data_IF_738297757975
#
_entry.id   IF_738297757975
#
_cell.length_a   1.000
_cell.length_b   1.000
_cell.length_c   1.000
_cell.angle_alpha   90.00
_cell.angle_beta   90.00
_cell.angle_gamma   90.00
#
_symmetry.space_group_name_H-M   'P 1'
#
loop_
_entity.id
_entity.type
_entity.pdbx_description
1 polymer ?
#
# COMPACT_ATOMS: atom_id res chain seq x y z
N UNK A 1 -19.68 6.45 9.66
CA UNK A 1 -18.20 6.46 10.60
C UNK A 1 -17.13 5.37 9.70
N UNK A 2 -17.28 4.00 9.80
CA UNK A 2 -16.15 3.40 9.19
C UNK A 2 -15.75 3.71 7.54
N UNK A 3 -16.87 3.99 6.89
CA UNK A 3 -16.54 4.25 5.41
C UNK A 3 -15.40 5.26 5.48
N UNK A 4 -15.46 6.44 6.00
CA UNK A 4 -14.50 7.62 6.05
C UNK A 4 -13.13 7.56 6.18
N UNK A 5 -13.23 6.53 7.90
CA UNK A 5 -12.09 5.72 8.53
C UNK A 5 -11.42 5.21 7.14
N UNK A 6 -12.17 3.97 6.65
CA UNK A 6 -11.41 3.32 5.66
C UNK A 6 -10.71 3.87 4.35
N UNK A 7 -11.53 4.69 4.13
CA UNK A 7 -11.26 5.77 2.97
C UNK A 7 -9.98 6.55 3.34
N UNK A 8 -10.21 7.25 5.01
CA UNK A 8 -8.75 7.94 5.37
C UNK A 8 -7.79 6.89 4.78
N UNK A 9 -7.61 5.84 5.65
CA UNK A 9 -6.41 4.81 6.01
C UNK A 9 -5.83 4.09 4.27
N UNK A 10 -6.82 4.45 3.37
CA UNK A 10 -6.54 3.72 2.28
C UNK A 10 -5.87 5.48 1.61
N UNK A 11 -5.99 6.36 1.70
CA UNK A 11 -5.54 7.89 1.32
C UNK A 11 -4.62 7.99 2.02
N UNK A 12 -3.97 7.72 3.69
CA UNK A 12 -2.26 8.02 4.06
C UNK A 12 -1.84 7.32 3.50
N UNK A 13 -2.09 5.39 2.83
CA UNK A 13 -1.22 5.04 3.04
C UNK A 13 -0.83 4.58 1.33
N UNK A 14 -1.99 5.13 0.55
CA UNK A 14 -1.72 5.11 -0.74
C UNK A 14 -0.43 6.33 -1.24
N UNK A 15 -0.89 7.47 -0.62
CA UNK A 15 -0.10 8.76 -0.17
C UNK A 15 1.39 8.26 0.22
N UNK A 16 1.87 7.81 0.92
CA UNK A 16 2.81 6.92 1.50
C UNK A 16 3.57 6.04 0.39
N UNK A 17 2.78 5.65 -0.41
CA UNK A 17 3.88 4.78 -1.18
C UNK A 17 3.90 5.50 -2.36
N UNK A 18 3.13 6.56 -2.45
CA UNK A 18 3.61 7.86 -4.25
C UNK A 18 4.62 8.54 -4.01
N UNK A 19 5.10 8.30 -2.15
CA UNK A 19 6.06 9.15 -1.69
C UNK A 19 7.26 8.18 -1.60
N UNK A 20 7.17 7.32 -1.41
CA UNK A 20 8.27 6.42 -1.19
C UNK A 20 8.43 5.86 -2.28
N UNK A 21 7.64 5.58 -3.31
CA UNK A 21 8.38 5.66 -5.23
C UNK A 21 9.13 6.63 -5.62
N UNK A 22 8.42 7.70 -5.32
CA UNK A 22 9.48 8.80 -5.90
C UNK A 22 10.42 9.04 -5.13
N UNK A 23 10.66 9.01 -4.04
CA UNK A 23 12.31 9.07 -3.30
C UNK A 23 13.24 8.05 -2.98
N UNK A 24 12.27 6.86 -3.86
CA UNK A 24 13.30 5.69 -4.03
C UNK A 24 13.83 5.74 -5.52
N UNK A 25 12.96 6.39 -6.17
CA UNK A 25 13.37 7.07 -7.65
C UNK A 25 14.86 7.53 -7.45
N UNK A 26 14.36 8.78 -6.90
CA UNK A 26 15.61 9.81 -7.01
C UNK A 26 16.80 9.54 -5.90
N UNK A 27 16.82 8.15 -4.86
CA UNK A 27 18.37 7.85 -4.28
C UNK A 27 18.69 6.74 -5.03
N UNK A 28 18.24 6.72 -6.40
CA UNK A 28 19.14 5.94 -7.22
C UNK A 28 19.78 6.89 -8.04
N UNK A 29 19.78 7.71 -8.09
CA UNK A 29 20.30 9.48 -8.88
C UNK A 29 21.40 10.04 -8.43
N UNK A 30 22.21 10.50 -9.05
CA UNK A 30 24.17 11.13 -8.78
C UNK A 30 23.31 12.51 -8.17
N UNK A 31 22.30 13.15 -7.77
CA UNK A 31 22.66 14.23 -7.46
C UNK A 31 22.31 14.33 -5.67
N UNK A 32 23.05 14.96 -5.07
CA UNK A 32 23.35 14.54 -3.52
C UNK A 32 22.61 15.50 -2.68
N UNK A 33 21.96 16.39 -3.91
CA UNK A 33 20.84 17.60 -2.86
C UNK A 33 19.87 16.75 -2.81
N UNK A 34 19.45 15.51 -3.45
CA UNK A 34 18.29 14.53 -3.44
C UNK A 34 18.30 13.91 -2.27
N UNK A 35 19.68 13.61 -1.53
CA UNK A 35 19.76 12.40 -0.70
C UNK A 35 19.74 13.21 0.60
N UNK A 36 19.32 14.71 0.67
CA UNK A 36 19.31 15.02 2.14
C UNK A 36 18.41 14.52 3.04
N UNK A 37 19.05 14.13 4.14
CA UNK A 37 18.13 13.45 5.42
C UNK A 37 18.05 14.08 6.61
N UNK A 38 16.77 14.11 7.31
CA UNK A 38 16.68 15.08 8.29
C UNK A 38 16.12 13.52 9.41
N UNK A 39 17.02 13.41 10.70
CA UNK A 39 16.72 12.31 11.31
C UNK A 39 16.63 10.77 10.40
N UNK A 40 16.85 10.55 9.29
CA UNK A 40 16.89 9.29 8.86
C UNK A 40 15.71 9.62 7.59
N UNK A 41 15.07 10.26 7.67
CA UNK A 41 13.74 10.37 6.76
C UNK A 41 14.18 11.26 5.77
N UNK A 42 13.68 11.20 4.68
CA UNK A 42 14.35 11.62 3.12
C UNK A 42 13.70 13.01 3.24
N UNK A 43 14.28 14.36 3.27
CA UNK A 43 13.56 15.47 3.22
C UNK A 43 12.70 15.59 2.03
N UNK A 44 13.14 14.91 0.40
CA UNK A 44 12.23 14.59 -0.67
C UNK A 44 10.70 13.68 -0.01
N UNK A 45 11.13 13.05 0.60
CA UNK A 45 9.82 12.09 1.09
C UNK A 45 8.89 12.94 1.72
N UNK A 46 9.21 13.82 2.71
CA UNK A 46 8.18 14.72 3.35
C UNK A 46 7.41 15.76 2.62
N UNK A 47 8.19 16.06 1.40
CA UNK A 47 7.80 17.29 0.31
C UNK A 47 6.93 16.43 -0.28
N UNK A 48 7.20 15.05 -1.35
CA UNK A 48 6.08 14.51 -2.05
C UNK A 48 5.11 13.82 -0.92
N UNK A 49 5.15 13.46 0.31
CA UNK A 49 4.39 13.41 1.15
C UNK A 49 3.14 14.35 0.97
N UNK A 50 3.66 15.77 1.63
CA UNK A 50 2.25 16.75 1.20
C UNK A 50 1.99 16.86 -0.08
N UNK A 51 2.48 16.37 -0.77
CA UNK A 51 1.88 16.71 -2.58
C UNK A 51 0.93 15.66 -2.91
N UNK A 52 1.49 14.55 -2.54
CA UNK A 52 0.66 13.13 -2.83
C UNK A 52 -0.59 13.33 -1.90
N UNK A 53 -0.71 13.86 -0.79
CA UNK A 53 -1.66 14.12 -0.15
C UNK A 53 -2.78 14.79 -0.87
N UNK A 54 -1.86 15.89 -1.52
CA UNK A 54 -3.36 16.82 -2.41
C UNK A 54 -4.31 16.20 -3.71
N UNK A 55 -3.45 15.01 -4.17
CA UNK A 55 -3.78 14.01 -5.36
C UNK A 55 -4.12 13.09 -5.38
N UNK A 56 -4.34 12.49 -3.89
CA UNK A 56 -4.18 10.97 -3.33
C UNK A 56 -5.91 10.61 -3.85
N UNK A 57 -6.43 11.41 -3.79
CA UNK A 57 -8.51 11.12 -3.94
C UNK A 57 -8.26 10.67 -4.79
N UNK A 58 -7.91 11.49 -6.11
CA UNK A 58 -8.16 11.13 -7.72
C UNK A 58 -7.29 9.93 -8.07
N UNK A 59 -5.72 9.73 -7.53
CA UNK A 59 -5.37 8.29 -8.08
C UNK A 59 -6.03 7.59 -7.24
N UNK A 60 -6.74 7.46 -6.49
CA UNK A 60 -7.48 6.00 -5.91
C UNK A 60 -8.96 6.03 -6.59
N UNK A 61 -9.74 7.24 -7.03
CA UNK A 61 -10.99 7.08 -7.95
C UNK A 61 -9.85 6.40 -9.11
N UNK A 62 -9.16 7.03 -9.92
CA UNK A 62 -8.16 6.58 -11.45
C UNK A 62 -8.30 5.08 -10.95
N UNK A 63 -7.77 4.77 -9.72
CA UNK A 63 -7.08 3.27 -9.52
C UNK A 63 -8.76 2.54 -9.70
N UNK A 64 -9.85 2.86 -9.30
CA UNK A 64 -11.11 2.36 -9.14
C UNK A 64 -11.70 1.88 -10.56
N UNK A 65 -11.60 3.21 -11.27
CA UNK A 65 -11.56 3.15 -12.66
C UNK A 65 -11.00 2.34 -13.32
N UNK A 66 -9.86 2.23 -13.64
CA UNK A 66 -9.41 1.39 -14.34
C UNK A 66 -9.16 0.03 -13.67
N UNK A 67 -9.47 -0.53 -12.41
CA UNK A 67 -10.32 -1.80 -12.04
C UNK A 67 -11.34 -2.64 -12.65
N UNK A 68 -12.15 -1.55 -13.12
CA UNK A 68 -13.41 -1.78 -13.27
C UNK A 68 -14.30 -1.51 -12.38
N UNK A 69 -13.67 -1.30 -10.97
CA UNK A 69 -14.47 -1.81 -9.99
C UNK A 69 -16.03 -1.32 -9.96
N UNK A 70 -16.62 -0.42 -10.42
CA UNK A 70 -17.68 -0.18 -10.29
C UNK A 70 -18.54 -0.82 -11.24
N UNK A 71 -18.68 -1.63 -12.30
CA UNK A 71 -18.63 -2.51 -13.28
C UNK A 71 -18.89 -4.24 -12.96
N UNK A 72 -18.62 -4.51 -11.87
CA UNK A 72 -18.26 -5.70 -11.23
C UNK A 72 -19.44 -6.19 -10.98
N UNK A 73 -20.13 -7.07 -10.85
CA UNK A 73 -20.54 -7.93 -9.76
C UNK A 73 -20.53 -8.43 -9.01
N UNK A 74 -19.28 -9.15 -8.54
CA UNK A 74 -18.62 -9.47 -7.51
C UNK A 74 -17.37 -8.41 -7.08
N UNK A 75 -17.62 -7.74 -6.25
CA UNK A 75 -16.16 -6.83 -5.89
C UNK A 75 -15.34 -7.06 -4.60
N UNK A 76 -15.65 -8.31 -3.94
CA UNK A 76 -14.95 -8.94 -3.36
C UNK A 76 -12.80 -9.20 -3.29
N UNK A 77 -12.89 -10.13 -5.07
CA UNK A 77 -11.96 -10.41 -5.32
C UNK A 77 -10.59 -9.31 -5.43
N UNK A 78 -11.56 -8.28 -6.59
CA UNK A 78 -10.72 -7.18 -6.61
C UNK A 78 -10.58 -6.26 -5.86
N UNK A 79 -11.30 -6.13 -4.70
CA UNK A 79 -10.61 -5.20 -3.53
C UNK A 79 -9.81 -5.36 -2.59
N UNK A 80 -9.75 -7.05 -2.15
CA UNK A 80 -9.18 -8.16 -1.54
C UNK A 80 -7.75 -7.67 -2.62
N UNK A 81 -7.61 -8.02 -3.37
CA UNK A 81 -6.40 -7.24 -4.59
C UNK A 81 -5.57 -6.02 -4.53
N UNK A 82 -6.80 -5.09 -4.57
CA UNK A 82 -6.60 -3.48 -4.36
C UNK A 82 -5.93 -3.04 -2.75
N UNK A 83 -6.95 -3.65 -2.13
CA UNK A 83 -6.05 -3.44 -0.13
C UNK A 83 -5.14 -4.31 -0.49
N UNK A 84 -4.88 -5.10 -0.38
CA UNK A 84 -3.89 -5.80 -0.55
C UNK A 84 -2.48 -5.30 -0.74
N UNK A 85 -2.45 -4.71 -2.05
CA UNK A 85 -1.44 -3.96 -3.05
C UNK A 85 -1.19 -2.86 -2.34
N UNK A 86 -2.38 -2.16 -1.39
CA UNK A 86 -1.60 -1.07 -0.43
C UNK A 86 -0.65 -1.44 0.25
N UNK A 87 -1.10 -2.66 0.90
CA UNK A 87 -0.47 -3.34 2.24
C UNK A 87 0.52 -3.85 2.08
N UNK A 88 0.82 -3.90 0.57
CA UNK A 88 2.37 -4.72 0.58
C UNK A 88 3.26 -3.74 -0.07
N UNK A 89 2.83 -2.69 -0.56
CA UNK A 89 4.08 -1.55 -1.15
C UNK A 89 3.89 -0.51 -0.09
N UNK A 90 3.48 -0.07 0.98
CA UNK A 90 3.51 0.75 2.01
C UNK A 90 4.55 -0.22 2.53
N UNK A 91 4.37 -1.59 3.27
CA UNK A 91 5.92 -1.63 3.70
C UNK A 91 6.84 -2.24 2.82
N UNK A 92 6.84 -3.03 1.34
CA UNK A 92 7.73 -2.24 0.71
C UNK A 92 8.91 -1.03 0.07
N UNK A 93 8.16 -0.09 0.20
CA UNK A 93 8.40 1.52 0.32
C UNK A 93 9.12 2.28 1.18
N UNK A 94 7.93 1.47 2.90
CA UNK A 94 9.06 1.80 3.95
C UNK A 94 10.71 1.19 4.43
N UNK A 95 10.27 0.24 3.92
CA UNK A 95 12.07 -0.71 3.78
C UNK A 95 13.09 -0.17 3.42
N UNK A 96 11.81 0.04 1.72
CA UNK A 96 13.28 0.93 1.12
C UNK A 96 14.04 2.36 0.79
N UNK A 97 13.14 2.94 1.53
CA UNK A 97 13.19 4.59 1.81
C UNK A 97 14.10 4.26 3.00
N UNK A 98 13.37 4.18 4.54
CA UNK A 98 14.05 3.91 5.29
C UNK A 98 15.05 3.01 6.12
N UNK A 99 14.44 1.64 5.98
CA UNK A 99 15.18 0.41 6.74
C UNK A 99 15.79 -0.19 5.54
N UNK A 100 16.25 0.25 4.52
CA UNK A 100 17.37 -0.73 3.14
C UNK A 100 18.56 -0.56 4.19
N UNK A 101 19.55 -0.04 4.74
CA UNK A 101 20.18 -0.31 5.17
C UNK A 101 20.43 -1.64 6.54
N UNK A 102 19.12 -1.88 7.08
CA UNK A 102 19.07 -2.82 8.06
C UNK A 102 18.76 -4.06 7.50
N UNK A 103 18.30 -4.41 5.81
CA UNK A 103 18.03 -5.37 5.51
C UNK A 103 19.20 -5.81 4.59
N UNK A 104 19.72 -7.11 5.48
CA UNK A 104 21.08 -7.67 4.84
C UNK A 104 21.15 -9.23 3.98
N UNK A 105 19.98 -9.61 4.99
CA UNK A 105 19.50 -10.76 4.46
C UNK A 105 18.97 -10.72 2.78
N UNK A 106 19.32 -11.55 1.34
CA UNK A 106 18.51 -12.03 0.42
C UNK A 106 18.17 -12.98 0.69
N UNK A 107 16.76 -14.01 -0.01
CA UNK A 107 16.65 -15.47 -0.54
C UNK A 107 16.40 -15.16 -1.49
N UNK A 108 17.58 -16.38 -2.40
CA UNK A 108 17.24 -17.03 -3.67
C UNK A 108 17.82 -15.62 -4.36
N UNK A 109 18.58 -14.66 -4.36
CA UNK A 109 18.96 -13.02 -5.07
C UNK A 109 17.87 -12.40 -4.57
N UNK A 110 16.83 -12.49 -4.53
CA UNK A 110 15.86 -11.40 -3.85
C UNK A 110 15.71 -10.93 -2.68
N UNK A 111 15.53 -9.36 -2.48
CA UNK A 111 15.23 -9.46 -0.64
C UNK A 111 14.16 -9.63 -0.07
N UNK A 112 14.56 -10.53 0.99
CA UNK A 112 13.71 -11.23 1.88
C UNK A 112 12.65 -10.72 2.39
N UNK A 113 12.52 -8.95 2.51
CA UNK A 113 11.77 -8.24 3.03
C UNK A 113 10.78 -8.42 2.06
N UNK A 114 10.62 -8.71 0.78
CA UNK A 114 9.30 -8.84 -0.32
C UNK A 114 9.00 -9.58 0.05
N UNK A 115 9.21 -11.40 0.71
CA UNK A 115 8.47 -12.30 1.05
C UNK A 115 7.45 -11.83 2.06
N UNK A 116 8.14 -11.14 3.16
CA UNK A 116 7.74 -10.88 4.11
C UNK A 116 6.49 -9.76 4.56
N UNK A 117 6.60 -8.80 3.75
CA UNK A 117 5.54 -7.75 2.99
C UNK A 117 4.56 -8.38 2.43
N UNK A 118 4.61 -9.51 1.58
CA UNK A 118 3.42 -9.88 0.89
C UNK A 118 2.58 -11.18 1.83
N UNK A 119 3.35 -11.86 2.90
CA UNK A 119 2.98 -12.17 3.81
C UNK A 119 2.03 -11.54 4.65
N UNK A 120 2.48 -10.70 4.80
CA UNK A 120 1.64 -9.69 5.88
C UNK A 120 0.56 -8.96 5.05
N UNK A 121 0.82 -8.33 3.86
CA UNK A 121 -0.34 -7.58 3.23
C UNK A 121 -1.26 -8.52 3.07
N UNK A 122 -1.00 -10.68 2.50
CA UNK A 122 -2.10 -10.76 2.56
C UNK A 122 -3.19 -11.35 4.09
N UNK A 123 -2.47 -11.14 5.34
CA UNK A 123 -2.82 -11.33 6.88
C UNK A 123 -3.72 -10.30 6.59
N UNK A 124 -3.15 -8.67 6.83
CA UNK A 124 -3.43 -7.93 7.23
C UNK A 124 -4.49 -7.30 5.98
N UNK A 125 -5.03 -7.83 5.24
CA UNK A 125 -6.31 -7.45 4.03
C UNK A 125 -7.37 -8.39 4.69
N UNK A 126 -7.17 -10.09 4.66
CA UNK A 126 -8.29 -10.63 5.52
C UNK A 126 -8.47 -10.23 7.09
N UNK A 127 -7.57 -9.59 8.03
CA UNK A 127 -8.05 -9.08 8.91
C UNK A 127 -8.99 -7.82 8.69
N UNK A 128 -8.52 -6.88 7.81
CA UNK A 128 -9.12 -5.71 7.42
C UNK A 128 -10.31 -5.85 6.79
N UNK A 129 -10.43 -7.08 5.99
CA UNK A 129 -12.07 -7.34 5.74
C UNK A 129 -12.75 -7.71 6.84
N UNK A 130 -12.52 -8.38 7.69
CA UNK A 130 -13.37 -8.60 8.61
C UNK A 130 -13.68 -7.52 9.68
N UNK A 131 -13.08 -6.49 9.56
CA UNK A 131 -13.62 -4.95 10.18
C UNK A 131 -14.25 -4.40 9.76
N UNK A 132 -13.60 -3.80 8.77
CA UNK A 132 -14.52 -2.68 7.17
C UNK A 132 -15.87 -3.35 6.52
N UNK A 133 -15.48 -4.79 6.31
CA UNK A 133 -16.48 -5.22 5.07
C UNK A 133 -17.25 -6.33 5.40
N UNK A 134 -17.65 -6.82 7.10
CA UNK A 134 -18.18 -8.08 7.49
C UNK A 134 -19.55 -8.39 6.62
N UNK A 135 -20.08 -7.72 5.49
CA UNK A 135 -21.27 -8.28 4.72
C UNK A 135 -20.79 -9.27 3.75
N UNK A 136 -19.34 -8.63 3.24
CA UNK A 136 -18.47 -9.28 1.78
C UNK A 136 -18.26 -10.70 2.52
N UNK A 137 -17.44 -10.71 3.84
CA UNK A 137 -17.52 -11.73 4.73
C UNK A 137 -18.47 -13.04 4.63
N UNK A 138 -19.83 -12.01 5.06
CA UNK A 138 -21.38 -13.66 5.18
C UNK A 138 -22.23 -13.76 4.20
N UNK A 139 -21.82 -12.83 2.57
CA UNK A 139 -22.99 -13.43 1.96
C UNK A 139 -22.26 -14.82 0.91
N UNK A 140 -20.64 -15.16 1.59
CA UNK A 140 -20.20 -16.40 0.40
C UNK A 140 -19.64 -17.12 1.21
N UNK A 141 -19.85 -17.70 2.63
CA UNK A 141 -19.37 -19.24 3.00
C UNK A 141 -20.61 -19.82 2.16
N UNK A 142 -20.34 -20.54 2.20
CA UNK A 142 -21.29 -21.51 0.78
C UNK A 142 -21.73 -22.22 2.22
N UNK A 143 -22.91 -21.89 1.89
CA UNK A 143 -24.11 -22.86 2.99
C UNK A 143 -23.55 -24.02 2.54
N UNK A 144 -22.84 -25.18 3.48
CA UNK A 144 -22.46 -26.36 3.25
C UNK A 144 -23.84 -26.93 3.36
N UNK A 145 -24.34 -27.36 1.85
CA UNK A 145 -25.42 -28.31 1.74
C UNK A 145 -25.87 -29.41 2.56
N UNK A 146 -26.77 -29.02 3.59
CA UNK A 146 -27.38 -29.91 4.57
C UNK A 146 -27.98 -30.55 3.67
#
# INVERSE_FOLDING_TARGET
MLHKVNQMIQNILLAFIMSCSITSIFKATPYEWLKVEVIHIPVLFIVMLGLSLLIVEDVRNSFKKVLRFEKRQDKRPIWQVGVGMIFYFTQVGFVEVFARNLMVHDLGGMPLYLVFAFMNAFLLTVIYEEIFYPKLSNNQTPKIHS
#
